data_IF_911632011891
#
_entry.id   IF_911632011891
#
_cell.length_a   1.000
_cell.length_b   1.000
_cell.length_c   1.000
_cell.angle_alpha   90.00
_cell.angle_beta   90.00
_cell.angle_gamma   90.00
#
_symmetry.space_group_name_H-M   'P 1'
#
loop_
_entity.id
_entity.type
_entity.pdbx_description
1 polymer ?
#
# COMPACT_ATOMS: atom_id res chain seq x y z
N UNK A 1 -7.91 -17.10 -32.39
CA UNK A 1 -7.03 -17.52 -33.23
C UNK A 1 -6.09 -18.36 -32.34
N UNK A 2 -7.03 -19.64 -31.74
CA UNK A 2 -5.97 -20.10 -30.90
C UNK A 2 -4.14 -20.18 -30.74
N UNK A 3 -3.76 -19.55 -29.79
CA UNK A 3 -2.02 -19.73 -30.20
C UNK A 3 -1.95 -21.67 -30.41
N UNK A 4 -0.59 -21.84 -31.06
CA UNK A 4 -0.40 -22.93 -31.41
C UNK A 4 -0.29 -24.06 -30.04
N UNK A 5 -0.92 -24.97 -29.90
CA UNK A 5 -0.43 -25.92 -28.94
C UNK A 5 1.17 -26.30 -28.64
N UNK A 6 1.95 -26.45 -29.82
CA UNK A 6 3.50 -26.38 -29.93
C UNK A 6 4.15 -24.87 -30.17
N UNK A 7 4.12 -24.04 -29.41
CA UNK A 7 4.29 -22.28 -28.84
C UNK A 7 3.96 -22.28 -27.53
N UNK A 8 4.79 -23.89 -26.92
CA UNK A 8 4.83 -23.32 -25.55
C UNK A 8 6.33 -21.99 -24.83
N UNK A 9 5.75 -21.57 -23.57
CA UNK A 9 6.74 -20.28 -23.39
C UNK A 9 7.94 -21.40 -23.29
N UNK A 10 9.18 -21.19 -24.08
CA UNK A 10 10.13 -21.51 -24.02
C UNK A 10 11.18 -22.31 -22.23
N UNK A 11 10.77 -21.36 -21.76
CA UNK A 11 11.57 -21.37 -20.40
C UNK A 11 10.37 -20.74 -19.06
N UNK A 12 9.70 -21.88 -18.30
CA UNK A 12 9.67 -21.93 -16.93
C UNK A 12 10.36 -22.24 -16.11
N UNK A 13 10.55 -21.24 -14.90
CA UNK A 13 11.44 -21.88 -13.94
C UNK A 13 10.40 -22.24 -12.50
N UNK A 14 8.84 -22.07 -12.70
CA UNK A 14 8.04 -22.38 -11.47
C UNK A 14 6.37 -22.69 -12.53
N UNK A 15 5.46 -23.33 -11.99
CA UNK A 15 4.40 -24.24 -12.29
C UNK A 15 3.33 -23.64 -11.03
N UNK A 16 2.74 -22.89 -10.91
CA UNK A 16 1.53 -22.97 -9.82
C UNK A 16 0.84 -23.82 -10.38
N UNK A 17 -0.04 -24.60 -9.97
CA UNK A 17 -1.19 -25.52 -10.51
C UNK A 17 -2.30 -25.85 -9.60
N UNK A 18 -3.42 -26.73 -9.87
CA UNK A 18 -4.46 -27.07 -8.95
C UNK A 18 -4.91 -25.95 -8.28
N UNK A 19 -5.15 -24.39 -8.87
CA UNK A 19 -5.70 -23.22 -8.29
C UNK A 19 -7.25 -23.47 -8.74
N UNK A 20 -8.19 -23.29 -7.56
CA UNK A 20 -9.52 -23.59 -7.29
C UNK A 20 -9.99 -22.21 -8.53
N UNK A 21 -9.89 -21.70 -7.62
CA UNK A 21 -10.55 -20.12 -8.61
C UNK A 21 -9.10 -19.37 -8.50
N UNK A 22 -8.43 -18.87 -9.98
CA UNK A 22 -7.61 -17.67 -9.95
C UNK A 22 -8.45 -16.25 -10.34
N UNK A 23 -8.31 -15.61 -9.28
CA UNK A 23 -9.16 -14.17 -9.45
C UNK A 23 -7.80 -13.44 -9.98
N UNK A 24 -8.12 -12.85 -11.63
CA UNK A 24 -6.58 -12.10 -11.99
C UNK A 24 -7.04 -10.92 -11.88
N UNK A 25 -7.88 -9.94 -11.93
CA UNK A 25 -8.33 -8.57 -11.69
C UNK A 25 -7.28 -8.01 -12.63
N UNK A 26 -7.07 -8.69 -14.29
CA UNK A 26 -6.81 -8.14 -15.53
C UNK A 26 -6.96 -7.09 -15.65
N UNK A 27 -6.48 -6.37 -16.62
CA UNK A 27 -7.11 -4.80 -16.90
C UNK A 27 -7.24 -5.34 -18.70
N UNK A 28 -7.00 -6.57 -19.07
CA UNK A 28 -7.27 -7.33 -20.41
C UNK A 28 -8.02 -7.88 -20.25
N UNK A 29 -9.04 -8.80 -20.99
CA UNK A 29 -9.73 -9.69 -21.00
C UNK A 29 -8.80 -11.06 -20.98
N UNK A 30 -9.04 -11.99 -20.33
CA UNK A 30 -8.32 -13.38 -20.30
C UNK A 30 -8.72 -14.65 -20.52
N UNK A 31 -8.39 -15.14 -21.46
CA UNK A 31 -8.85 -16.45 -22.30
C UNK A 31 -9.58 -17.42 -21.45
N UNK A 32 -10.74 -17.66 -21.23
CA UNK A 32 -11.25 -18.62 -20.00
C UNK A 32 -11.94 -17.91 -18.81
N UNK A 33 -11.33 -16.39 -18.78
CA UNK A 33 -11.72 -15.80 -17.64
C UNK A 33 -13.24 -15.46 -17.72
N UNK A 34 -14.42 -15.15 -16.52
CA UNK A 34 -14.95 -14.62 -16.49
C UNK A 34 -15.91 -13.41 -15.69
N UNK A 35 -16.77 -12.36 -15.07
CA UNK A 35 -17.13 -11.84 -14.53
C UNK A 35 -16.18 -10.81 -14.60
N UNK A 36 -15.85 -9.37 -13.87
CA UNK A 36 -15.87 -8.20 -14.04
C UNK A 36 -13.95 -8.17 -12.80
N UNK A 37 -14.21 -9.53 -11.88
CA UNK A 37 -12.62 -9.85 -11.63
C UNK A 37 -11.80 -10.97 -12.69
N UNK A 38 -12.51 -11.64 -13.66
CA UNK A 38 -11.88 -12.06 -14.65
C UNK A 38 -11.40 -13.19 -13.76
N UNK A 39 -11.77 -14.41 -13.13
CA UNK A 39 -11.98 -15.72 -12.57
C UNK A 39 -11.60 -16.65 -14.04
N UNK A 40 -10.56 -17.09 -13.38
CA UNK A 40 -10.77 -18.54 -14.25
C UNK A 40 -10.73 -19.58 -12.91
N UNK A 41 -11.38 -20.84 -13.23
CA UNK A 41 -12.06 -21.66 -12.35
C UNK A 41 -10.62 -23.31 -13.07
N UNK A 42 -9.76 -24.10 -12.16
CA UNK A 42 -9.26 -25.03 -12.16
C UNK A 42 -8.05 -23.96 -12.85
N UNK A 43 -7.56 -23.28 -12.37
CA UNK A 43 -6.12 -22.74 -13.49
C UNK A 43 -4.98 -23.11 -12.87
N UNK A 44 -3.67 -22.76 -13.47
CA UNK A 44 -2.97 -22.88 -13.41
C UNK A 44 -1.82 -21.53 -13.80
N UNK A 45 -0.89 -21.54 -13.50
CA UNK A 45 0.41 -20.22 -13.49
C UNK A 45 1.87 -20.72 -14.35
N UNK A 46 2.26 -20.32 -15.45
CA UNK A 46 3.97 -20.56 -15.29
C UNK A 46 4.72 -19.40 -15.35
N UNK A 47 5.41 -19.57 -14.71
CA UNK A 47 6.72 -18.32 -14.28
C UNK A 47 7.76 -18.50 -14.50
N UNK A 48 8.37 -17.55 -14.85
CA UNK A 48 9.86 -17.36 -15.27
C UNK A 48 10.50 -16.60 -14.75
N UNK A 49 11.64 -16.68 -14.12
CA UNK A 49 12.60 -15.18 -13.78
C UNK A 49 11.64 -14.24 -12.47
N UNK A 50 10.80 -15.27 -12.19
CA UNK A 50 9.66 -14.13 -11.20
C UNK A 50 8.64 -13.45 -11.99
N UNK A 51 8.72 -13.34 -13.27
CA UNK A 51 7.73 -12.81 -14.36
C UNK A 51 6.42 -13.87 -14.59
N UNK A 52 5.27 -13.65 -14.75
CA UNK A 52 4.11 -14.69 -15.32
C UNK A 52 4.52 -14.70 -17.07
N UNK A 53 4.92 -15.87 -17.43
CA UNK A 53 4.71 -15.75 -18.89
C UNK A 53 3.60 -16.43 -19.34
N UNK A 54 2.69 -16.96 -18.32
CA UNK A 54 1.19 -18.18 -19.24
C UNK A 54 0.35 -18.37 -18.26
N UNK A 55 -0.89 -18.07 -18.34
CA UNK A 55 -1.93 -18.27 -17.61
C UNK A 55 -2.86 -19.03 -18.30
N UNK A 56 -3.77 -19.93 -17.75
CA UNK A 56 -4.66 -20.55 -18.13
C UNK A 56 -5.44 -21.83 -17.42
N UNK A 57 -6.11 -22.54 -17.58
CA UNK A 57 -6.74 -23.68 -17.16
C UNK A 57 -5.74 -25.23 -16.96
N UNK A 58 -5.80 -25.62 -15.83
CA UNK A 58 -4.64 -26.64 -15.25
C UNK A 58 -4.99 -27.52 -16.18
N UNK A 59 -5.62 -28.21 -17.01
CA UNK A 59 -6.38 -29.13 -18.08
C UNK A 59 -5.09 -29.03 -19.30
N UNK A 60 -4.92 -27.48 -19.67
CA UNK A 60 -4.62 -26.96 -21.06
C UNK A 60 -3.01 -27.52 -21.30
N UNK A 61 -2.58 -28.57 -20.55
CA UNK A 61 -1.26 -28.81 -19.99
C UNK A 61 -0.15 -28.24 -21.30
N UNK A 62 0.63 -27.58 -20.90
CA UNK A 62 1.97 -27.01 -21.28
C UNK A 62 3.17 -28.14 -20.61
N UNK A 63 2.71 -28.94 -19.59
CA UNK A 63 4.01 -29.86 -18.71
C UNK A 63 3.05 -30.96 -18.39
N UNK A 64 2.85 -31.75 -19.52
CA UNK A 64 2.40 -33.05 -19.55
C UNK A 64 3.80 -33.89 -19.86
N UNK A 65 4.41 -34.62 -18.67
CA UNK A 65 4.86 -35.35 -18.41
C UNK A 65 4.82 -36.54 -17.38
N UNK A 66 4.39 -37.54 -18.10
CA UNK A 66 4.21 -39.00 -17.87
C UNK A 66 5.42 -39.47 -16.77
N UNK A 67 5.42 -38.92 -15.74
CA UNK A 67 6.28 -39.07 -14.33
C UNK A 67 6.39 -38.16 -13.50
N UNK A 68 6.15 -38.44 -11.71
CA UNK A 68 6.08 -37.77 -10.62
C UNK A 68 7.75 -36.80 -10.52
N UNK A 69 8.29 -37.11 -11.87
CA UNK A 69 9.75 -36.20 -12.03
C UNK A 69 9.46 -34.52 -12.35
N UNK A 70 10.05 -33.70 -12.03
CA UNK A 70 9.75 -32.51 -12.73
C UNK A 70 10.94 -32.66 -13.97
N UNK A 71 10.45 -32.31 -14.87
CA UNK A 71 11.55 -31.67 -15.98
C UNK A 71 12.87 -30.94 -15.15
N UNK A 72 13.98 -31.20 -15.58
CA UNK A 72 15.38 -30.76 -14.49
C UNK A 72 14.83 -29.19 -14.45
N UNK A 73 14.85 -28.57 -13.20
CA UNK A 73 14.77 -27.58 -13.21
C UNK A 73 13.68 -26.91 -13.07
N UNK A 74 12.42 -27.12 -13.12
CA UNK A 74 10.83 -26.75 -12.78
C UNK A 74 10.54 -26.77 -11.41
N UNK A 75 10.31 -25.73 -10.45
CA UNK A 75 9.46 -26.05 -9.29
C UNK A 75 8.11 -26.19 -9.31
N UNK A 76 7.47 -27.09 -8.89
CA UNK A 76 5.76 -27.06 -8.96
C UNK A 76 5.45 -26.68 -7.55
N UNK A 77 4.78 -25.56 -7.85
CA UNK A 77 3.77 -25.33 -6.58
C UNK A 77 2.33 -25.88 -6.73
N UNK A 78 1.81 -26.58 -5.80
CA UNK A 78 0.47 -26.80 -5.65
C UNK A 78 -0.56 -26.25 -4.95
N UNK A 79 -1.68 -25.78 -5.35
CA UNK A 79 -2.18 -24.40 -4.53
C UNK A 79 -3.50 -25.29 -4.05
N UNK A 80 -3.76 -26.64 -3.72
CA UNK A 80 -4.31 -27.09 -3.10
C UNK A 80 -5.72 -27.10 -3.28
N UNK A 81 -6.33 -26.45 -4.46
CA UNK A 81 -7.55 -26.03 -4.88
C UNK A 81 -8.40 -24.65 -4.64
N UNK A 82 -6.90 -24.21 -3.40
CA UNK A 82 -7.56 -22.62 -2.75
C UNK A 82 -7.75 -21.73 -4.36
N UNK A 83 -8.71 -20.13 -3.69
CA UNK A 83 -8.80 -19.45 -3.97
C UNK A 83 -7.23 -18.93 -4.17
N UNK A 84 -6.56 -17.64 -5.30
CA UNK A 84 -5.50 -17.35 -5.94
C UNK A 84 -6.10 -16.07 -6.65
N UNK A 85 -5.83 -14.79 -5.68
CA UNK A 85 -5.58 -13.72 -6.14
C UNK A 85 -4.01 -13.03 -6.34
N UNK A 86 -4.21 -11.45 -7.15
CA UNK A 86 -2.94 -11.20 -6.91
C UNK A 86 -2.20 -10.82 -5.33
N UNK A 87 -1.03 -10.26 -4.71
CA UNK A 87 -1.04 -9.97 -3.66
C UNK A 87 -1.92 -8.60 -3.63
N UNK A 88 -1.94 -8.60 -2.21
CA UNK A 88 -2.63 -7.22 -1.67
C UNK A 88 -1.37 -6.06 -1.26
N UNK A 89 -1.79 -5.28 -2.30
CA UNK A 89 -1.03 -3.34 -2.61
C UNK A 89 -1.46 -2.30 -0.96
N UNK A 90 -0.64 -2.46 -0.13
CA UNK A 90 -0.79 -1.45 1.11
C UNK A 90 -0.01 -0.26 0.30
N UNK A 91 -0.51 0.98 0.29
CA UNK A 91 -0.46 1.87 -0.76
C UNK A 91 -0.14 3.02 0.26
N UNK A 92 -0.31 3.34 1.69
CA UNK A 92 -0.46 3.85 2.65
C UNK A 92 0.03 3.49 3.89
N UNK A 93 1.60 3.40 4.31
CA UNK A 93 1.80 3.66 6.36
C UNK A 93 2.69 4.38 6.63
N UNK A 94 2.98 4.23 7.83
CA UNK A 94 3.58 5.15 8.18
C UNK A 94 5.14 3.62 9.03
N UNK A 95 5.33 3.06 8.43
CA UNK A 95 5.82 2.06 9.32
C UNK A 95 7.49 1.91 10.08
N UNK A 96 7.47 2.25 9.81
CA UNK A 96 9.66 3.44 10.47
C UNK A 96 8.85 4.21 11.52
N UNK A 97 8.84 3.45 12.90
CA UNK A 97 8.51 4.75 13.76
C UNK A 97 9.20 3.31 15.18
N UNK A 98 9.56 4.45 16.24
CA UNK A 98 9.48 3.53 18.00
C UNK A 98 8.52 4.19 18.35
N UNK A 99 8.15 3.57 19.83
CA UNK A 99 7.18 3.41 21.11
C UNK A 99 5.88 2.96 20.47
N UNK A 100 4.64 3.41 21.14
CA UNK A 100 3.17 3.19 20.99
C UNK A 100 2.70 4.45 21.26
N UNK A 101 1.17 4.20 21.12
CA UNK A 101 0.17 5.37 21.98
C UNK A 101 -0.82 5.02 22.47
N UNK A 102 -0.57 3.44 23.09
CA UNK A 102 -2.05 2.61 23.84
C UNK A 102 -2.68 3.17 24.58
N UNK A 103 -1.93 3.83 25.39
CA UNK A 103 -2.43 4.57 26.34
C UNK A 103 -2.80 5.71 26.16
N UNK A 104 -2.66 6.53 24.96
CA UNK A 104 -3.23 7.87 24.49
C UNK A 104 -4.61 7.31 23.58
N UNK A 105 -5.24 5.75 23.48
CA UNK A 105 -6.30 5.23 22.74
C UNK A 105 -6.97 5.53 23.47
N UNK A 106 -6.70 4.61 24.80
CA UNK A 106 -7.49 4.32 26.03
C UNK A 106 -7.75 5.89 27.07
N UNK A 107 -7.13 6.90 26.84
CA UNK A 107 -7.12 8.36 27.21
C UNK A 107 -8.53 8.72 26.44
N UNK A 108 -8.68 8.55 25.30
CA UNK A 108 -9.53 9.23 24.08
C UNK A 108 -10.74 8.40 24.30
N UNK A 109 -10.82 7.32 24.65
CA UNK A 109 -12.01 6.65 24.74
C UNK A 109 -12.78 7.11 26.07
N UNK A 110 -12.02 7.55 27.27
CA UNK A 110 -11.92 7.77 28.33
C UNK A 110 -13.08 9.42 27.93
N UNK A 111 -12.46 10.35 26.86
CA UNK A 111 -13.06 11.30 26.47
C UNK A 111 -12.15 12.58 27.10
N UNK A 112 -10.84 11.97 27.09
CA UNK A 112 -9.15 12.86 27.14
C UNK A 112 -10.11 13.39 25.77
N UNK A 113 -9.63 15.32 25.81
CA UNK A 113 -9.36 15.54 24.45
C UNK A 113 -8.33 15.85 23.54
N UNK A 114 -8.09 16.03 22.53
CA UNK A 114 -6.62 15.58 21.70
C UNK A 114 -6.07 16.91 22.56
N UNK A 115 -6.79 18.35 22.47
CA UNK A 115 -6.07 19.49 23.05
C UNK A 115 -5.21 19.00 24.46
N UNK A 116 -6.12 18.54 25.30
CA UNK A 116 -5.52 18.15 26.74
C UNK A 116 -4.23 17.01 26.44
N UNK A 117 -4.76 15.88 25.32
CA UNK A 117 -3.04 14.93 25.78
C UNK A 117 -1.92 16.06 25.19
N UNK A 118 -2.39 16.80 23.97
CA UNK A 118 -0.85 18.06 23.43
C UNK A 118 -0.24 18.77 24.37
N UNK A 119 -1.45 19.03 25.39
CA UNK A 119 -0.45 19.79 26.66
C UNK A 119 0.05 18.75 27.51
N UNK A 120 0.24 17.77 27.43
CA UNK A 120 0.56 16.48 28.39
C UNK A 120 1.92 16.63 27.58
N UNK A 121 2.25 17.08 26.43
CA UNK A 121 3.52 16.21 25.02
C UNK A 121 2.86 15.06 24.82
N UNK A 122 1.83 14.23 24.86
CA UNK A 122 1.74 13.75 23.61
C UNK A 122 1.38 13.93 22.31
N UNK A 123 0.86 12.32 21.58
CA UNK A 123 0.08 13.03 20.31
C UNK A 123 1.78 12.59 19.35
N UNK A 124 1.01 13.40 18.18
CA UNK A 124 2.70 12.69 17.45
C UNK A 124 4.02 12.69 17.92
N UNK A 125 4.02 13.93 18.68
CA UNK A 125 5.76 13.67 18.78
C UNK A 125 6.15 13.42 19.99
N UNK A 126 5.44 12.33 20.56
CA UNK A 126 5.77 11.04 21.87
C UNK A 126 6.46 10.23 21.04
N UNK A 127 5.47 10.18 19.68
CA UNK A 127 6.50 9.18 18.21
C UNK A 127 7.25 9.81 18.43
N UNK A 128 7.66 10.65 17.88
CA UNK A 128 8.88 11.86 16.97
C UNK A 128 10.30 11.81 18.29
N UNK A 129 9.92 11.42 19.50
CA UNK A 129 10.92 11.31 20.44
C UNK A 129 11.10 10.28 20.45
N UNK A 130 10.65 8.75 20.48
CA UNK A 130 11.06 7.62 21.04
C UNK A 130 11.58 7.43 19.21
N UNK A 131 11.19 7.94 18.32
CA UNK A 131 11.84 7.35 17.27
C UNK A 131 13.59 8.12 17.15
N UNK A 132 12.95 9.47 17.54
CA UNK A 132 14.26 10.38 17.76
C UNK A 132 15.69 9.77 18.29
N UNK A 133 15.43 8.92 19.45
CA UNK A 133 16.07 7.96 20.57
C UNK A 133 16.14 6.86 20.43
N UNK A 134 15.73 6.15 19.33
CA UNK A 134 16.03 5.03 19.00
C UNK A 134 17.06 4.36 17.96
N UNK A 135 17.79 3.80 17.94
CA UNK A 135 18.91 3.66 17.24
C UNK A 135 18.46 2.60 15.73
N UNK A 136 19.22 2.67 14.72
CA UNK A 136 18.87 2.30 13.82
C UNK A 136 18.06 0.79 13.43
N UNK A 137 19.57 -0.30 13.94
CA UNK A 137 18.93 -1.45 14.48
C UNK A 137 17.48 -1.68 15.16
N UNK A 138 17.19 -1.34 16.17
CA UNK A 138 16.07 -0.98 17.18
C UNK A 138 14.56 -0.85 16.08
N UNK A 139 14.97 0.36 14.80
CA UNK A 139 13.77 0.89 13.70
C UNK A 139 13.77 -0.24 12.69
N UNK A 140 14.83 -0.82 12.30
CA UNK A 140 15.00 -1.95 11.19
C UNK A 140 14.33 -3.13 12.07
N UNK A 141 14.48 -3.43 13.37
CA UNK A 141 13.78 -4.56 13.40
C UNK A 141 12.19 -4.76 13.83
N UNK A 142 11.82 -3.75 14.46
CA UNK A 142 10.43 -3.05 14.38
C UNK A 142 9.65 -3.05 13.30
N UNK A 143 10.34 -2.68 12.15
CA UNK A 143 9.67 -2.69 10.75
C UNK A 143 9.59 -4.28 10.51
N UNK A 144 10.77 -5.05 10.48
CA UNK A 144 10.89 -6.37 9.82
C UNK A 144 9.45 -6.51 10.28
N UNK A 145 9.33 -6.89 11.74
CA UNK A 145 8.59 -7.46 12.66
C UNK A 145 6.88 -7.41 11.89
N UNK A 146 6.80 -5.87 11.58
CA UNK A 146 5.42 -5.34 11.42
C UNK A 146 5.00 -5.90 9.67
N UNK A 147 6.31 -5.91 9.01
CA UNK A 147 6.08 -6.31 7.85
C UNK A 147 6.07 -7.88 7.85
N UNK A 148 6.41 -8.61 8.24
CA UNK A 148 6.10 -10.18 8.54
C UNK A 148 4.87 -9.81 8.56
N UNK A 149 4.29 -9.68 9.87
CA UNK A 149 3.11 -9.63 9.84
C UNK A 149 1.68 -8.98 8.78
N UNK A 150 2.41 -7.80 8.48
CA UNK A 150 1.83 -7.54 6.95
C UNK A 150 1.53 -8.03 6.04
N UNK A 151 2.74 -9.59 5.85
CA UNK A 151 2.79 -10.47 4.74
C UNK A 151 1.67 -11.31 4.94
N UNK A 152 1.93 -12.06 6.59
CA UNK A 152 0.84 -12.95 6.82
C UNK A 152 -0.52 -12.45 6.73
N UNK A 153 -0.78 -11.52 6.26
CA UNK A 153 -2.44 -10.98 6.10
C UNK A 153 -2.16 -10.71 4.40
N UNK A 154 -1.27 -11.39 3.73
CA UNK A 154 -1.52 -11.13 2.21
C UNK A 154 -1.26 -9.97 1.86
N UNK A 155 -0.22 -8.75 2.19
CA UNK A 155 0.21 -8.14 1.75
C UNK A 155 1.69 -8.35 0.85
N UNK A 156 1.55 -7.95 0.01
CA UNK A 156 3.12 -8.15 -0.92
C UNK A 156 4.18 -7.14 -1.34
N UNK A 157 3.17 -5.77 -1.14
CA UNK A 157 3.89 -4.25 -1.69
C UNK A 157 3.25 -3.88 -0.82
N UNK A 158 3.87 -2.85 -0.21
CA UNK A 158 4.01 -2.36 0.65
C UNK A 158 4.56 -0.14 0.09
N UNK A 159 3.84 0.41 0.81
CA UNK A 159 4.75 2.04 0.49
C UNK A 159 5.02 1.89 2.38
N UNK A 160 5.71 2.73 2.47
CA UNK A 160 6.62 3.09 3.37
C UNK A 160 7.05 4.63 3.60
N UNK A 161 6.29 5.72 4.52
CA UNK A 161 6.81 7.12 4.51
C UNK A 161 7.29 7.36 6.15
N UNK A 162 8.16 7.98 5.76
CA UNK A 162 8.97 8.67 6.63
C UNK A 162 8.04 9.79 7.75
N UNK A 163 8.32 10.57 8.42
CA UNK A 163 8.03 11.40 8.84
C UNK A 163 7.88 11.35 10.42
N UNK A 164 8.69 10.63 11.08
CA UNK A 164 8.91 10.41 12.45
C UNK A 164 9.78 11.08 12.77
N UNK A 165 11.01 11.33 12.10
CA UNK A 165 12.14 11.78 12.06
C UNK A 165 11.94 13.52 12.56
N UNK A 166 11.14 14.12 11.71
CA UNK A 166 11.50 15.70 11.45
C UNK A 166 12.89 16.19 11.53
N UNK A 167 13.77 15.65 11.45
CA UNK A 167 15.14 16.49 11.45
C UNK A 167 16.27 15.65 9.87
N UNK A 168 17.09 16.52 9.77
CA UNK A 168 17.49 15.66 8.51
C UNK A 168 18.24 14.16 8.92
N UNK A 169 18.94 14.20 10.09
CA UNK A 169 19.45 13.04 10.39
C UNK A 169 19.07 12.05 10.74
N UNK A 170 17.58 11.95 11.30
CA UNK A 170 16.65 10.86 11.63
C UNK A 170 15.77 10.62 10.30
N UNK A 171 15.52 11.48 9.60
CA UNK A 171 14.71 10.90 7.98
C UNK A 171 15.43 10.79 7.30
N UNK A 172 16.38 11.03 7.11
CA UNK A 172 17.73 9.87 6.36
C UNK A 172 17.91 8.53 6.76
N UNK A 173 17.86 8.22 8.32
CA UNK A 173 18.04 6.84 9.23
C UNK A 173 16.98 6.20 8.56
N UNK A 174 15.89 6.72 8.59
CA UNK A 174 14.33 6.03 8.00
C UNK A 174 14.31 5.97 6.83
N UNK A 175 14.83 6.68 5.97
CA UNK A 175 14.38 6.00 4.68
C UNK A 175 15.79 5.06 4.13
N UNK A 176 16.63 5.30 4.87
CA UNK A 176 18.05 4.12 4.50
C UNK A 176 17.27 2.55 5.02
N UNK A 177 17.14 2.87 6.23
CA UNK A 177 16.11 2.00 6.86
C UNK A 177 14.99 0.92 5.68
N UNK A 178 14.31 2.19 5.21
CA UNK A 178 13.16 1.62 4.12
C UNK A 178 13.52 0.88 2.90
N UNK A 179 14.74 1.43 2.24
CA UNK A 179 15.73 1.11 1.61
C UNK A 179 16.49 -0.23 1.64
N UNK A 180 16.93 -0.19 2.66
CA UNK A 180 17.73 -1.74 3.26
C UNK A 180 16.32 -2.90 3.34
N UNK A 181 15.34 -2.61 3.48
CA UNK A 181 14.34 -3.83 3.66
C UNK A 181 13.56 -4.26 2.44
N UNK A 182 14.31 -3.71 1.37
CA UNK A 182 14.21 -4.00 -0.12
C UNK A 182 15.56 -5.24 -0.15
N UNK A 183 16.54 -4.88 0.43
CA UNK A 183 17.82 -5.64 -0.23
C UNK A 183 17.72 -7.09 0.84
N UNK A 184 17.09 -6.69 2.16
CA UNK A 184 17.08 -8.21 3.23
C UNK A 184 16.73 -9.14 2.74
N UNK A 185 16.46 -9.46 1.00
CA UNK A 185 15.87 -10.62 0.20
C UNK A 185 17.18 -11.30 0.31
N UNK A 186 18.41 -11.12 0.58
CA UNK A 186 19.85 -11.65 0.44
C UNK A 186 20.38 -12.24 1.51
N UNK A 187 19.50 -12.01 2.69
CA UNK A 187 20.24 -12.31 4.11
C UNK A 187 20.02 -13.83 4.44
N UNK A 188 20.57 -14.72 4.70
CA UNK A 188 19.92 -15.61 5.36
C UNK A 188 19.49 -15.63 6.78
N UNK A 189 19.67 -14.91 7.34
CA UNK A 189 19.21 -14.58 9.19
C UNK A 189 17.16 -13.66 8.87
N UNK A 190 16.99 -13.19 7.49
CA UNK A 190 15.69 -12.95 7.18
C UNK A 190 15.06 -13.35 6.02
N UNK A 191 15.46 -14.66 5.61
CA UNK A 191 14.55 -15.12 4.61
C UNK A 191 13.23 -15.95 4.61
N UNK A 192 12.67 -14.22 5.76
CA UNK A 192 10.65 -14.33 5.58
C UNK A 192 10.24 -12.89 5.16
N UNK A 193 11.00 -12.18 4.69
CA UNK A 193 9.84 -11.04 4.38
C UNK A 193 10.03 -10.61 2.93
N UNK A 194 9.98 -11.56 2.10
CA UNK A 194 9.72 -10.97 0.71
C UNK A 194 8.25 -10.20 0.58
N UNK A 195 8.20 -8.85 0.89
CA UNK A 195 7.30 -7.96 0.65
C UNK A 195 8.05 -6.46 0.41
N UNK A 196 7.38 -6.38 -1.10
CA UNK A 196 8.56 -5.23 -1.74
C UNK A 196 7.77 -3.73 -1.00
N UNK A 197 8.91 -3.23 -1.13
CA UNK A 197 9.02 -1.63 -0.13
C UNK A 197 9.05 -0.73 -0.89
N UNK A 198 8.26 0.82 -0.95
CA UNK A 198 8.21 1.51 -1.65
C UNK A 198 8.53 2.68 -1.09
N UNK A 199 9.81 3.65 -0.74
CA UNK A 199 10.06 4.39 0.20
C UNK A 199 9.52 5.87 -0.56
N UNK A 200 9.28 6.76 0.77
CA UNK A 200 8.28 7.87 0.14
C UNK A 200 8.93 8.61 1.48
N UNK A 201 9.55 10.22 1.51
CA UNK A 201 9.73 11.13 2.08
C UNK A 201 8.70 11.81 2.34
N UNK A 202 8.36 12.09 3.62
CA UNK A 202 6.83 12.61 4.70
C UNK A 202 7.75 13.93 6.19
N UNK A 203 9.03 14.51 5.38
CA UNK A 203 9.37 15.71 6.22
C UNK A 203 8.49 16.16 6.74
N UNK A 204 7.61 16.92 5.83
CA UNK A 204 6.08 17.77 5.96
C UNK A 204 5.03 17.11 6.87
N UNK A 205 5.42 16.24 7.79
CA UNK A 205 4.25 15.69 8.74
C UNK A 205 3.69 16.94 9.69
N UNK A 206 4.62 16.84 10.28
CA UNK A 206 4.36 18.21 11.20
C UNK A 206 5.46 19.55 11.58
N UNK A 207 5.10 20.34 12.44
CA UNK A 207 6.06 21.25 12.64
C UNK A 207 6.64 20.56 13.72
N UNK A 208 8.05 20.78 14.25
CA UNK A 208 8.80 20.13 15.33
C UNK A 208 8.94 20.95 16.09
N UNK A 209 8.70 20.71 17.56
CA UNK A 209 8.58 21.74 18.63
C UNK A 209 9.46 22.70 18.44
N UNK A 210 10.91 22.71 18.13
CA UNK A 210 12.04 23.41 17.83
C UNK A 210 11.55 24.68 16.93
N UNK A 211 11.35 23.99 16.07
CA UNK A 211 10.69 25.18 15.06
C UNK A 211 8.87 25.70 14.87
N UNK A 212 8.52 25.80 16.47
CA UNK A 212 7.20 26.07 16.13
C UNK A 212 7.31 27.58 16.02
N UNK A 213 8.24 28.55 16.76
CA UNK A 213 8.73 29.92 16.63
C UNK A 213 9.03 30.32 15.63
N UNK A 214 9.60 29.40 14.37
CA UNK A 214 9.81 29.71 12.75
C UNK A 214 9.86 28.72 12.18
N UNK A 215 8.21 28.73 11.98
CA UNK A 215 7.98 27.78 11.42
C UNK A 215 8.14 27.70 10.08
N UNK A 216 8.78 29.02 9.06
CA UNK A 216 9.30 29.06 7.46
C UNK A 216 10.70 28.60 7.45
N UNK A 217 11.54 28.37 8.78
CA UNK A 217 12.80 27.88 8.70
C UNK A 217 12.87 26.41 8.37
N UNK A 218 11.54 25.69 9.06
CA UNK A 218 11.29 24.39 8.94
C UNK A 218 10.74 24.29 7.06
N UNK A 219 10.34 24.48 6.87
CA UNK A 219 10.03 24.45 5.63
C UNK A 219 10.80 25.18 4.79
N UNK A 220 12.05 25.90 4.72
CA UNK A 220 13.24 25.89 4.45
C UNK A 220 14.57 24.70 4.39
N UNK A 221 14.36 24.22 5.83
CA UNK A 221 15.38 22.75 6.04
C UNK A 221 14.52 21.96 5.39
N UNK A 222 13.25 21.72 4.75
CA UNK A 222 13.06 20.45 3.82
C UNK A 222 12.94 20.83 2.36
N UNK A 223 12.84 22.22 2.06
CA UNK A 223 13.00 22.46 0.67
C UNK A 223 14.27 22.35 -0.19
N UNK A 224 15.37 23.42 0.90
CA UNK A 224 16.74 23.57 0.38
C UNK A 224 17.65 22.23 0.69
N UNK A 225 17.39 21.86 2.28
CA UNK A 225 18.49 20.48 2.65
C UNK A 225 18.00 19.27 2.88
N UNK A 226 16.65 19.12 2.65
CA UNK A 226 16.45 17.65 2.92
C UNK A 226 15.94 17.37 1.40
N UNK A 227 14.95 17.50 0.82
CA UNK A 227 14.80 17.07 -0.76
C UNK A 227 15.87 17.04 -1.25
N UNK A 228 16.67 17.63 -1.88
CA UNK A 228 18.08 17.32 -2.29
C UNK A 228 18.99 16.17 -2.17
N UNK A 229 19.01 16.43 -0.50
CA UNK A 229 19.78 15.31 -0.16
C UNK A 229 19.16 13.77 -0.29
N UNK A 230 18.04 13.88 -0.36
CA UNK A 230 17.55 12.52 -0.65
C UNK A 230 16.98 12.27 -1.90
N UNK A 231 17.16 12.48 -2.34
CA UNK A 231 17.42 12.20 -4.30
C UNK A 231 17.97 11.15 -4.47
N UNK A 232 16.92 9.47 -5.10
CA UNK A 232 17.17 8.80 -5.04
C UNK A 232 16.85 7.67 -3.85
N UNK A 233 16.93 7.83 -2.51
CA UNK A 233 16.46 7.43 -1.58
C UNK A 233 14.92 7.35 -1.38
N UNK A 234 14.08 8.34 -2.04
CA UNK A 234 12.84 8.27 -2.14
C UNK A 234 11.98 8.19 -3.25
N UNK A 235 11.00 7.58 -3.54
CA UNK A 235 9.82 7.35 -4.54
C UNK A 235 9.51 8.94 -4.95
N UNK A 236 8.78 8.64 -3.65
CA UNK A 236 7.36 10.16 -3.39
C UNK A 236 8.23 10.44 -2.53
N UNK A 237 7.68 12.67 -2.54
CA UNK A 237 7.73 13.10 -1.49
C UNK A 237 5.72 13.28 -1.67
N UNK A 238 5.79 13.37 0.08
CA UNK A 238 4.57 13.35 0.38
C UNK A 238 4.61 14.79 1.47
N UNK A 239 3.30 15.34 1.65
CA UNK A 239 2.70 16.45 2.84
C UNK A 239 1.73 16.15 3.46
N UNK A 240 1.28 16.49 4.72
CA UNK A 240 0.24 16.54 5.43
C UNK A 240 -0.43 17.82 5.34
N UNK A 241 -1.34 17.89 3.92
CA UNK A 241 -2.10 19.57 3.69
C UNK A 241 -3.22 19.66 5.26
N UNK A 242 -3.19 20.25 6.14
CA UNK A 242 -4.04 20.77 7.05
C UNK A 242 -3.79 21.90 8.17
N UNK A 243 -4.75 22.32 8.28
CA UNK A 243 -4.60 23.81 9.43
C UNK A 243 -3.47 23.71 10.58
N UNK A 244 -3.47 22.09 10.75
CA UNK A 244 -2.60 22.14 12.11
C UNK A 244 -0.98 21.36 11.86
N UNK A 245 -0.79 21.25 10.75
CA UNK A 245 -0.17 20.72 10.35
C UNK A 245 0.78 21.65 8.91
N UNK A 246 0.64 21.79 7.56
CA UNK A 246 1.37 22.86 6.54
C UNK A 246 0.21 22.94 5.62
N UNK A 247 0.78 24.20 5.81
CA UNK A 247 -1.02 25.43 5.27
C UNK A 247 -0.73 25.11 3.05
N UNK A 248 -1.66 25.03 2.63
CA UNK A 248 -2.01 24.66 1.19
C UNK A 248 -0.33 25.48 0.18
N UNK A 249 -0.01 26.90 1.15
CA UNK A 249 0.93 27.44 0.58
C UNK A 249 2.83 26.22 0.68
N UNK A 250 2.73 26.38 1.87
CA UNK A 250 3.67 25.37 2.18
C UNK A 250 3.61 23.83 1.83
N UNK A 251 2.32 23.38 1.41
CA UNK A 251 2.61 22.29 0.88
C UNK A 251 2.76 22.38 -0.95
N UNK A 252 2.77 23.08 -1.22
CA UNK A 252 2.76 23.65 -2.94
C UNK A 252 3.79 23.98 -2.77
N UNK A 253 4.76 24.93 -2.45
CA UNK A 253 6.40 24.94 -2.82
C UNK A 253 6.83 24.02 -2.18
N UNK A 254 6.63 23.16 -0.73
CA UNK A 254 7.04 21.47 -0.83
C UNK A 254 7.33 20.66 -2.23
N UNK A 255 5.81 20.63 -2.80
CA UNK A 255 5.57 19.68 -3.75
C UNK A 255 6.11 20.10 -5.14
N UNK A 256 6.20 21.04 -5.22
CA UNK A 256 7.10 21.36 -6.09
C UNK A 256 8.24 21.54 -6.38
N UNK A 257 8.85 22.20 -5.32
CA UNK A 257 10.31 21.75 -4.78
C UNK A 257 10.35 20.17 -5.58
N UNK A 258 9.83 19.06 -4.56
CA UNK A 258 9.93 17.47 -4.89
C UNK A 258 9.41 17.35 -6.30
N UNK A 259 9.14 17.80 -7.07
CA UNK A 259 9.08 17.60 -8.40
C UNK A 259 9.50 18.13 -9.49
N UNK A 260 10.78 19.15 -9.19
CA UNK A 260 11.53 19.52 -9.94
C UNK A 260 12.83 18.98 -9.64
N UNK A 261 13.34 18.15 -8.77
CA UNK A 261 13.93 17.33 -7.84
C UNK A 261 13.72 15.89 -9.02
N UNK A 262 12.61 15.85 -9.53
CA UNK A 262 11.97 14.54 -9.41
C UNK A 262 11.25 13.43 -8.86
N UNK A 263 10.82 13.87 -7.81
CA UNK A 263 10.08 12.48 -7.34
C UNK A 263 8.33 12.80 -7.23
N UNK A 264 7.70 11.62 -7.57
CA UNK A 264 6.68 11.46 -7.66
C UNK A 264 6.10 11.68 -6.82
N UNK A 265 4.56 12.47 -6.35
CA UNK A 265 3.84 13.12 -5.40
C UNK A 265 2.98 13.01 -5.04
N UNK A 266 2.87 12.72 -3.42
CA UNK A 266 1.19 12.11 -2.88
C UNK A 266 1.32 13.51 -2.17
N UNK A 267 0.03 13.28 -1.26
CA UNK A 267 -0.75 14.46 -0.59
C UNK A 267 -1.98 13.71 0.44
N UNK A 268 -1.53 14.04 1.87
CA UNK A 268 -2.81 13.93 2.83
C UNK A 268 -3.38 15.04 2.74
N UNK A 269 -4.98 14.79 2.30
CA UNK A 269 -5.55 15.74 1.79
C UNK A 269 -6.40 15.74 2.47
N UNK A 270 -7.62 17.06 2.99
CA UNK A 270 -8.81 17.11 3.27
C UNK A 270 -9.11 15.69 4.01
N UNK A 271 -8.08 15.41 5.14
CA UNK A 271 -8.42 14.48 5.98
C UNK A 271 -9.73 15.20 7.70
N UNK A 272 -9.01 16.33 8.11
CA UNK A 272 -9.72 16.85 9.27
C UNK A 272 -10.71 18.27 8.79
N UNK A 273 -10.14 18.59 7.63
CA UNK A 273 -11.16 19.69 7.47
C UNK A 273 -10.86 20.00 6.04
N UNK A 274 -11.45 20.86 5.26
CA UNK A 274 -11.51 21.52 4.09
C UNK A 274 -10.50 22.05 3.94
N UNK A 275 -8.83 21.53 3.57
CA UNK A 275 -8.00 21.92 3.22
C UNK A 275 -7.18 22.50 2.00
N UNK A 276 -7.79 22.22 1.03
CA UNK A 276 -7.66 21.92 -0.46
C UNK A 276 -6.82 20.98 -1.09
N UNK A 277 -6.07 20.55 -0.55
CA UNK A 277 -5.16 19.26 -0.86
C UNK A 277 -5.53 18.59 -2.07
N UNK A 278 -6.47 18.01 -2.07
CA UNK A 278 -7.28 17.05 -3.36
C UNK A 278 -7.35 18.02 -4.70
N UNK A 279 -7.73 18.83 -4.19
CA UNK A 279 -7.17 20.23 -5.19
C UNK A 279 -5.94 20.71 -5.90
N UNK A 280 -4.97 20.87 -5.04
CA UNK A 280 -3.43 20.82 -4.97
C UNK A 280 -2.86 19.43 -5.52
N UNK A 281 -3.57 18.46 -5.29
CA UNK A 281 -2.90 17.24 -6.04
C UNK A 281 -3.58 17.03 -7.60
N UNK A 282 -5.02 17.16 -7.74
CA UNK A 282 -4.90 17.65 -9.26
C UNK A 282 -3.87 18.86 -9.92
N UNK A 283 -3.64 19.95 -9.05
CA UNK A 283 -3.03 21.05 -10.03
C UNK A 283 -1.59 20.55 -9.83
N UNK A 284 -1.13 19.89 -9.40
CA UNK A 284 0.53 18.82 -9.59
C UNK A 284 0.71 17.76 -10.33
N UNK A 285 -0.42 17.18 -10.52
CA UNK A 285 -0.21 16.09 -10.87
C UNK A 285 0.27 14.75 -10.36
N UNK A 286 -0.37 14.64 -8.85
CA UNK A 286 0.10 13.83 -7.50
C UNK A 286 -0.52 12.54 -8.35
N UNK A 287 0.62 11.24 -7.86
CA UNK A 287 0.07 9.66 -8.19
C UNK A 287 -1.21 9.38 -7.44
N UNK A 288 -1.38 10.03 -6.29
CA UNK A 288 -2.51 10.25 -5.44
C UNK A 288 -2.56 10.68 -4.36
N UNK A 289 -3.74 11.46 -3.83
CA UNK A 289 -4.43 12.12 -2.85
C UNK A 289 -4.73 10.99 -1.40
N UNK A 290 -4.75 11.05 -0.64
CA UNK A 290 -5.15 10.19 0.38
C UNK A 290 -6.16 10.91 1.32
N UNK A 291 -6.68 9.98 2.41
CA UNK A 291 -8.00 10.52 3.00
C UNK A 291 -9.14 10.54 2.59
N UNK A 292 -9.18 12.45 2.48
CA UNK A 292 -10.31 12.78 1.25
C UNK A 292 -11.47 12.92 2.46
N UNK A 293 -11.00 12.56 3.26
CA UNK A 293 -13.08 12.98 3.87
C UNK A 293 -13.81 14.36 3.98
N UNK A 294 -13.01 15.11 3.84
CA UNK A 294 -13.73 16.48 3.58
C UNK A 294 -13.42 17.22 1.85
N UNK A 295 -12.78 16.32 1.21
CA UNK A 295 -12.98 16.93 -0.39
C UNK A 295 -13.98 16.99 -1.31
N UNK A 296 -14.34 18.42 -1.53
CA UNK A 296 -15.50 18.56 -2.48
C UNK A 296 -15.62 17.58 -3.40
N UNK A 297 -16.77 18.04 -4.25
CA UNK A 297 -17.37 17.26 -5.31
C UNK A 297 -16.52 17.87 -6.63
N UNK A 298 -16.19 19.24 -6.43
CA UNK A 298 -15.49 20.01 -7.74
C UNK A 298 -13.69 19.36 -7.47
N UNK A 299 -13.45 19.14 -6.13
CA UNK A 299 -11.58 19.12 -6.12
C UNK A 299 -11.98 17.37 -6.84
N UNK A 300 -12.88 16.56 -6.35
CA UNK A 300 -12.72 14.85 -6.96
C UNK A 300 -13.08 15.15 -8.45
N UNK A 301 -13.74 15.51 -9.15
CA UNK A 301 -13.52 16.29 -10.23
C UNK A 301 -12.42 16.56 -11.06
N UNK A 302 -11.55 17.42 -10.76
CA UNK A 302 -10.66 17.94 -10.84
C UNK A 302 -9.33 16.57 -11.00
N UNK A 303 -9.44 15.80 -9.87
CA UNK A 303 -8.82 14.65 -9.52
C UNK A 303 -8.72 13.71 -10.53
N UNK A 304 -10.20 13.61 -11.04
CA UNK A 304 -10.42 12.45 -12.04
C UNK A 304 -10.02 13.09 -13.30
N UNK A 305 -9.71 14.33 -13.54
CA UNK A 305 -9.42 14.86 -15.05
C UNK A 305 -8.25 15.08 -14.69
N UNK A 306 -7.08 14.99 -13.97
CA UNK A 306 -5.91 14.85 -13.65
C UNK A 306 -5.35 13.32 -13.55
N UNK A 307 -6.10 11.77 -13.15
CA UNK A 307 -5.85 10.87 -13.35
C UNK A 307 -5.07 10.43 -11.71
N UNK A 308 -5.54 11.46 -10.82
CA UNK A 308 -5.25 11.35 -9.39
C UNK A 308 -6.00 10.26 -8.71
N UNK A 309 -5.26 9.52 -8.34
CA UNK A 309 -5.91 7.63 -7.27
C UNK A 309 -6.24 8.74 -5.97
N UNK A 310 -7.77 8.34 -5.68
CA UNK A 310 -8.30 8.04 -4.37
C UNK A 310 -7.92 7.28 -3.51
N UNK A 311 -6.91 7.35 -2.78
CA UNK A 311 -6.70 6.01 -1.66
C UNK A 311 -7.12 6.70 -0.03
N UNK A 312 -8.51 5.59 -0.04
CA UNK A 312 -9.05 5.86 1.07
C UNK A 312 -8.53 5.08 2.44
N UNK A 313 -8.82 5.57 3.43
CA UNK A 313 -7.92 4.91 4.79
C UNK A 313 -9.35 4.82 5.85
N UNK A 314 -9.88 3.36 5.73
CA UNK A 314 -10.71 3.21 6.88
C UNK A 314 -10.64 2.65 8.21
N UNK A 315 -9.34 2.40 8.04
CA UNK A 315 -8.96 1.86 9.89
C UNK A 315 -8.61 3.41 9.93
N UNK A 316 -7.92 4.72 9.68
CA UNK A 316 -8.27 5.64 10.05
C UNK A 316 -10.30 6.17 10.89
N UNK A 317 -10.86 5.84 10.09
CA UNK A 317 -12.37 6.49 10.19
C UNK A 317 -12.95 5.19 11.53
N UNK A 318 -12.61 4.08 11.30
CA UNK A 318 -12.71 3.02 12.57
C UNK A 318 -12.36 3.54 13.63
N UNK A 319 -10.77 4.17 13.75
CA UNK A 319 -9.95 3.93 15.06
C UNK A 319 -10.40 5.73 16.07
N UNK A 320 -10.97 6.14 14.78
CA UNK A 320 -11.51 7.71 15.47
C UNK A 320 -12.88 7.85 15.53
N UNK A 321 -13.68 6.96 15.16
CA UNK A 321 -14.96 6.98 15.15
C UNK A 321 -15.34 8.17 14.66
N UNK A 322 -14.98 8.46 13.28
CA UNK A 322 -15.54 9.50 12.23
C UNK A 322 -16.14 8.91 11.36
N UNK A 323 -17.06 9.66 10.59
CA UNK A 323 -18.27 8.54 9.49
C UNK A 323 -16.77 8.26 8.17
N UNK A 324 -17.38 7.30 7.74
CA UNK A 324 -16.33 6.34 6.85
C UNK A 324 -16.79 7.84 5.50
N UNK A 325 -15.90 7.81 4.49
CA UNK A 325 -16.04 8.53 3.69
C UNK A 325 -16.98 7.40 2.48
N UNK A 326 -18.14 7.86 1.75
CA UNK A 326 -18.68 6.92 0.63
C UNK A 326 -18.23 6.95 -0.21
N UNK A 327 -17.45 5.65 -0.49
CA UNK A 327 -16.78 5.26 -1.68
C UNK A 327 -17.50 5.66 -2.91
N UNK A 328 -18.76 5.31 -2.81
CA UNK A 328 -19.38 5.70 -4.50
C UNK A 328 -19.40 7.34 -4.15
N UNK A 329 -19.03 7.54 -3.49
CA UNK A 329 -18.44 9.50 -4.06
C UNK A 329 -17.67 9.51 -5.39
N UNK A 330 -16.71 8.67 -4.99
CA UNK A 330 -15.51 8.88 -6.02
C UNK A 330 -15.65 7.71 -6.88
N UNK A 331 -16.17 6.63 -6.75
CA UNK A 331 -15.99 5.50 -8.16
C UNK A 331 -17.23 5.64 -8.73
N UNK A 332 -18.11 6.58 -8.68
CA UNK A 332 -19.42 6.95 -9.51
C UNK A 332 -18.65 7.88 -10.27
N UNK A 333 -18.15 8.44 -9.86
CA UNK A 333 -17.06 9.77 -10.90
C UNK A 333 -15.91 9.10 -11.33
N UNK A 334 -15.72 7.69 -10.99
CA UNK A 334 -14.99 7.17 -12.05
C UNK A 334 -13.54 7.60 -11.46
N UNK A 335 -13.23 7.87 -10.42
CA UNK A 335 -11.85 8.08 -10.03
C UNK A 335 -11.54 6.51 -9.70
N UNK A 336 -10.13 5.82 -9.72
CA UNK A 336 -9.39 4.70 -9.29
C UNK A 336 -9.62 5.25 -7.82
N UNK A 337 -10.27 4.31 -6.87
CA UNK A 337 -10.28 4.34 -5.43
C UNK A 337 -9.50 2.94 -5.07
N UNK A 338 -8.00 3.54 -4.18
CA UNK A 338 -6.98 2.47 -3.62
C UNK A 338 -7.78 2.29 -1.99
N UNK A 339 -7.73 1.34 -1.39
CA UNK A 339 -7.59 0.65 -0.03
C UNK A 339 -6.07 0.99 0.49
N UNK A 340 -5.79 1.46 1.74
CA UNK A 340 -4.97 1.25 2.62
C UNK A 340 -5.06 1.02 3.86
N UNK A 341 -4.34 0.32 5.15
CA UNK A 341 -4.41 0.28 6.35
C UNK A 341 -4.02 1.51 7.08
N UNK A 342 -3.63 2.90 6.14
CA UNK A 342 -2.37 4.24 7.49
C UNK A 342 -2.37 3.43 8.39
N UNK A 343 -1.53 2.30 8.28
CA UNK A 343 -0.78 1.88 9.63
C UNK A 343 0.03 2.65 10.39
N UNK A 344 -0.36 2.90 11.19
CA UNK A 344 0.54 3.99 11.99
C UNK A 344 0.26 4.42 13.64
N UNK A 345 0.88 4.79 14.55
CA UNK A 345 0.92 4.49 15.90
C UNK A 345 -0.22 5.37 16.97
N UNK A 346 -0.73 6.06 15.78
CA UNK A 346 -2.00 6.98 16.25
C UNK A 346 -2.97 7.32 15.73
N UNK A 347 -3.60 6.82 14.62
CA UNK A 347 -4.79 6.89 14.18
C UNK A 347 -5.51 5.48 13.38
N UNK A 348 -4.46 4.43 13.41
CA UNK A 348 -4.75 3.33 12.76
C UNK A 348 -3.68 2.10 12.71
N UNK A 349 -3.59 1.39 14.39
CA UNK A 349 -2.90 0.69 14.46
C UNK A 349 -2.84 -0.86 14.04
N UNK A 350 -3.23 -0.85 12.71
CA UNK A 350 -3.39 -2.34 12.11
C UNK A 350 -2.86 -2.35 10.95
N UNK A 351 -2.41 -3.42 10.67
CA UNK A 351 -1.56 -3.99 9.57
C UNK A 351 -2.15 -5.15 8.81
N UNK A 352 -3.53 -5.34 8.71
CA UNK A 352 -4.18 -6.01 8.27
C UNK A 352 -5.29 -5.48 7.04
N UNK A 353 -4.88 -5.82 5.90
CA UNK A 353 -5.62 -5.31 4.36
C UNK A 353 -6.52 -6.26 4.31
N UNK A 354 -6.76 -7.33 5.20
CA UNK A 354 -8.55 -7.78 4.98
C UNK A 354 -9.64 -7.20 5.99
N UNK A 355 -8.90 -6.63 6.91
CA UNK A 355 -9.61 -5.91 7.46
C UNK A 355 -10.04 -4.48 6.85
N UNK A 356 -9.30 -4.25 5.93
CA UNK A 356 -9.56 -3.09 4.92
C UNK A 356 -11.20 -2.99 4.22
N UNK A 357 -10.32 -4.22 3.74
CA UNK A 357 -11.72 -5.09 2.66
C UNK A 357 -13.51 -5.09 3.40
N UNK A 358 -13.24 -5.77 4.42
CA UNK A 358 -14.56 -5.74 5.16
C UNK A 358 -14.92 -4.35 5.47
N UNK A 359 -14.10 -3.17 6.33
CA UNK A 359 -14.85 -2.15 6.08
C UNK A 359 -15.13 -1.36 5.23
N UNK A 360 -14.44 -1.93 3.80
CA UNK A 360 -14.96 -0.71 2.75
C UNK A 360 -16.50 -1.36 2.12
N UNK A 361 -16.25 -2.66 2.24
CA UNK A 361 -17.84 -3.13 2.29
C UNK A 361 -18.72 -3.45 3.20
N UNK A 362 -19.03 -3.22 4.16
CA UNK A 362 -19.66 -3.05 5.18
C UNK A 362 -20.02 -1.76 5.69
N UNK A 363 -18.97 -0.45 5.69
CA UNK A 363 -19.09 0.27 6.22
C UNK A 363 -18.82 2.18 4.82
N UNK A 364 -18.24 1.85 3.56
CA UNK A 364 -18.05 2.36 2.51
C UNK A 364 -18.97 2.60 1.33
N UNK A 365 -19.69 1.28 1.10
CA UNK A 365 -20.73 0.94 0.62
C UNK A 365 -19.73 0.31 -0.97
N UNK A 366 -18.92 -0.33 -1.01
CA UNK A 366 -18.32 -1.32 -1.99
C UNK A 366 -18.76 -2.37 -1.86
N UNK A 367 -18.54 -2.70 -3.35
CA UNK A 367 -18.37 -4.09 -3.56
C UNK A 367 -17.45 -4.82 -3.09
N UNK A 368 -17.61 -6.30 -3.39
CA UNK A 368 -16.17 -7.02 -2.95
C UNK A 368 -15.69 -7.17 -4.38
N UNK A 369 -15.58 -6.74 -5.61
CA UNK A 369 -14.86 -6.65 -6.65
C UNK A 369 -14.33 -5.12 -6.85
N UNK A 370 -14.39 -3.89 -6.19
CA UNK A 370 -14.51 -2.72 -6.12
C UNK A 370 -13.36 -2.73 -4.95
N UNK A 371 -13.77 -3.54 -3.91
CA UNK A 371 -12.88 -3.57 -3.34
C UNK A 371 -11.33 -4.50 -3.03
N UNK A 372 -11.36 -5.60 -3.65
CA UNK A 372 -10.31 -5.99 -4.45
C UNK A 372 -9.70 -5.96 -5.16
N UNK A 373 -10.18 -5.09 -6.19
CA UNK A 373 -9.20 -3.77 -7.21
C UNK A 373 -8.67 -2.77 -6.09
N UNK A 374 -9.37 -2.22 -5.76
CA UNK A 374 -9.04 -1.25 -4.83
C UNK A 374 -7.37 -1.83 -3.41
N UNK A 375 -7.50 -2.77 -3.06
CA UNK A 375 -6.66 -3.29 -2.51
C UNK A 375 -5.42 -4.23 -3.15
N UNK A 376 -5.66 -3.94 -4.85
CA UNK A 376 -4.77 -4.52 -5.60
C UNK A 376 -4.40 -3.58 -6.46
N UNK A 377 -5.06 -3.40 -7.42
CA UNK A 377 -4.47 -2.74 -8.81
C UNK A 377 -4.62 -1.46 -8.71
N UNK A 378 -5.72 -0.87 -8.09
CA UNK A 378 -5.43 0.42 -7.95
C UNK A 378 -4.46 0.74 -6.71
N UNK A 379 -4.32 0.13 -5.82
CA UNK A 379 -3.28 0.39 -4.78
C UNK A 379 -1.45 0.31 -5.31
N UNK A 380 -1.73 -0.67 -6.21
CA UNK A 380 -0.42 -0.28 -7.12
C UNK A 380 -0.59 0.77 -8.30
N UNK A 381 -1.83 1.51 -8.68
CA UNK A 381 -1.79 2.70 -9.26
C UNK A 381 -1.63 3.87 -8.64
N UNK A 382 -1.71 4.04 -7.03
CA UNK A 382 -1.79 5.08 -6.05
C UNK A 382 0.28 4.77 -5.82
N UNK A 383 0.65 4.04 -6.36
CA UNK A 383 2.47 3.53 -5.90
C UNK A 383 2.92 4.07 -7.74
N UNK A 384 2.15 4.11 -8.95
CA UNK A 384 2.90 4.21 -9.90
C UNK A 384 3.45 2.38 -10.53
N UNK A 385 3.01 1.65 -9.80
CA UNK A 385 3.59 -0.11 -9.85
C UNK A 385 2.16 -0.71 -10.70
N UNK A 386 1.17 -0.45 -11.34
CA UNK A 386 -0.09 -0.95 -11.87
C UNK A 386 0.49 -1.71 -13.42
N UNK A 387 2.35 -1.52 -14.02
CA UNK A 387 2.45 -2.40 -14.68
C UNK A 387 3.04 -3.43 -14.67
N UNK A 388 3.30 -3.61 -13.15
CA UNK A 388 4.21 -4.47 -12.94
C UNK A 388 3.76 -5.19 -11.77
N UNK A 389 2.71 -5.15 -10.96
CA UNK A 389 2.18 -5.89 -9.90
C UNK A 389 0.39 -5.30 -9.79
N UNK A 390 -0.40 -5.87 -9.12
CA UNK A 390 -1.44 -5.58 -8.25
C UNK A 390 -2.48 -6.33 -9.34
N UNK A 391 -1.79 -6.89 -10.65
CA UNK A 391 -2.98 -8.13 -11.14
C UNK A 391 -2.08 -9.09 -11.77
N UNK A 392 -2.57 -10.25 -12.02
CA UNK A 392 -2.39 -11.72 -12.87
C UNK A 392 -2.62 -11.41 -14.25
N UNK A 393 -1.37 -10.78 -14.58
CA UNK A 393 -1.27 -11.03 -16.14
C UNK A 393 0.12 -11.14 -16.56
N UNK A 394 0.00 -11.94 -18.38
CA UNK A 394 1.67 -12.35 -17.97
C UNK A 394 2.43 -10.91 -18.67
N UNK A 395 3.69 -10.87 -18.19
CA UNK A 395 4.44 -10.02 -18.17
C UNK A 395 4.39 -9.26 -17.05
N UNK A 396 4.04 -9.25 -16.06
CA UNK A 396 3.60 -8.75 -14.74
C UNK A 396 4.92 -9.66 -13.67
N UNK A 397 4.81 -9.39 -12.56
CA UNK A 397 5.36 -10.17 -11.38
C UNK A 397 4.57 -11.20 -11.03
N UNK A 398 5.20 -12.14 -10.61
CA UNK A 398 4.05 -13.35 -9.46
C UNK A 398 4.18 -13.31 -8.36
N UNK A 399 3.30 -11.77 -7.75
CA UNK A 399 2.90 -11.43 -6.32
C UNK A 399 1.70 -12.04 -6.51
N UNK A 400 1.61 -13.35 -5.60
CA UNK A 400 0.64 -13.90 -5.54
C UNK A 400 0.09 -13.87 -3.79
N UNK A 401 -1.28 -13.60 -3.29
CA UNK A 401 -1.55 -14.42 -2.23
C UNK A 401 -2.79 -15.78 -2.17
N UNK A 402 -2.53 -16.57 -1.64
CA UNK A 402 -3.46 -17.94 -1.19
C UNK A 402 -4.35 -18.24 -0.51
N UNK A 403 -5.43 -17.93 -0.54
CA UNK A 403 -6.25 -18.15 0.69
C UNK A 403 -7.23 -19.08 0.86
N UNK A 404 -6.89 -19.93 2.35
CA UNK A 404 -7.73 -21.15 2.99
C UNK A 404 -9.07 -21.11 2.82
N UNK A 405 -9.37 -20.77 1.65
CA UNK A 405 -11.02 -20.85 1.08
C UNK A 405 -11.13 -21.12 -0.29
N UNK A 406 -12.38 -21.42 -0.60
CA UNK A 406 -12.72 -22.49 -2.01
C UNK A 406 -13.48 -22.09 -2.96
N UNK A 407 -14.28 -20.28 -2.76
CA UNK A 407 -14.89 -19.22 -3.15
C UNK A 407 -14.42 -17.98 -2.65
N UNK A 408 -13.95 -17.27 -3.87
CA UNK A 408 -13.62 -15.60 -3.55
C UNK A 408 -14.56 -15.09 -2.87
N UNK A 409 -15.97 -15.41 -2.74
CA UNK A 409 -16.61 -14.28 -2.32
C UNK A 409 -16.89 -14.16 -0.64
N UNK A 410 -16.49 -15.40 -0.31
CA UNK A 410 -15.73 -15.48 1.26
C UNK A 410 -14.82 -14.66 1.90
N UNK A 411 -14.32 -13.58 0.79
CA UNK A 411 -13.34 -12.97 1.27
C UNK A 411 -14.04 -11.75 1.37
N UNK A 412 -13.77 -10.70 2.97
CA UNK A 412 -14.47 -9.55 3.41
C UNK A 412 -16.21 -10.36 4.31
N UNK A 413 -16.83 -11.44 3.96
CA UNK A 413 -17.79 -12.03 4.26
C UNK A 413 -17.47 -12.91 5.38
N UNK A 414 -16.37 -13.21 5.57
CA UNK A 414 -15.57 -13.95 6.89
C UNK A 414 -14.69 -13.26 7.16
N UNK A 415 -15.38 -12.79 8.05
CA UNK A 415 -13.98 -11.07 8.70
C UNK A 415 -13.76 -11.81 10.18
N UNK A 416 -12.77 -11.31 10.41
CA UNK A 416 -12.46 -10.91 12.07
C UNK A 416 -11.32 -12.51 11.88
N UNK A 417 -10.58 -13.24 11.04
CA UNK A 417 -9.52 -14.28 11.40
C UNK A 417 -9.05 -13.87 10.13
N UNK A 418 -7.63 -14.37 9.85
CA UNK A 418 -6.92 -14.42 8.79
C UNK A 418 -7.15 -15.55 7.65
N UNK A 419 -7.26 -15.06 6.76
CA UNK A 419 -7.74 -15.92 6.00
C UNK A 419 -6.69 -16.70 4.35
N UNK A 420 -5.76 -15.88 5.08
CA UNK A 420 -4.25 -16.08 4.24
C UNK A 420 -3.73 -17.20 4.13
N UNK A 421 -3.10 -17.92 3.19
CA UNK A 421 -2.57 -19.64 3.68
C UNK A 421 -1.07 -19.01 3.75
N UNK A 422 -0.99 -18.28 2.57
CA UNK A 422 0.57 -17.71 2.06
C UNK A 422 0.91 -17.07 0.92
N UNK A 423 1.97 -16.56 1.02
CA UNK A 423 2.20 -15.61 -0.37
C UNK A 423 3.26 -15.75 -0.78
N UNK A 424 3.15 -15.46 -2.39
CA UNK A 424 4.69 -15.68 -3.16
C UNK A 424 4.83 -14.86 -3.41
N UNK A 425 6.01 -14.10 -3.69
CA UNK A 425 6.50 -12.64 -4.18
C UNK A 425 8.00 -13.55 -4.82
N UNK A 426 8.14 -12.70 -6.17
CA UNK A 426 9.24 -13.47 -7.03
C UNK A 426 10.24 -12.03 -7.03
#
# INVERSE_FOLDING_TARGET
>A
MMPDPSQLPVKASTVIRNIGQLVTIAQQPVTGASGPLQVIADAAIAVHEGVIVWIGHDSEHLFQQDSDTPADGITIVDAQGVVVTPGLVDSHTHLVFAGDRAEEFHLRRAGVSYGELLLQGRGILSTVNATRSADAETLAELAIARLNTMRHYGTTTVEVKTGYGLDKITEETCLRIINDLNAFEASPTYQHSRVRVVPTFLGAHVIPPEYRARREAYVDLVVEEMLPSFVGLARFCDVFCEREAFSLEECRRILTRAKELGYALKIHADQLSPSGGARLAAELGATSADHLDFASDADLEAMREAGVVATLLPGCSYTLRSPYPPARRFIDRGLHVALATDFNPGTSYCENMQMMLGLAMSSMGMSLEEALQAATINGARALALQDSTGSIEVGKRCELAFWSIRDYHEIGYHFGINLIQSVLVS
#
